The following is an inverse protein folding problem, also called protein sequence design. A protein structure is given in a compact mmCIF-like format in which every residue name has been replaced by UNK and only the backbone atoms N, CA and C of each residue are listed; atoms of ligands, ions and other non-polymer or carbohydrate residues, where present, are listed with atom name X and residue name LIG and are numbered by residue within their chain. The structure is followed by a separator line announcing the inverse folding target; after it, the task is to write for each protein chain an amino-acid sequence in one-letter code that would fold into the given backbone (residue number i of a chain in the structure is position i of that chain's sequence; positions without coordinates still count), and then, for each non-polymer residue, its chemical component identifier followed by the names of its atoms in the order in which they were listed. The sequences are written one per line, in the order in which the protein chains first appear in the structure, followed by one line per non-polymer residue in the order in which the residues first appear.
data_IF_470457189715
#
_entry.id   IF_470457189715
#
_cell.length_a   1.000
_cell.length_b   1.000
_cell.length_c   1.000
_cell.angle_alpha   90.00
_cell.angle_beta   90.00
_cell.angle_gamma   90.00
#
_symmetry.space_group_name_H-M   'P 1'
#
loop_
_entity.id
_entity.type
_entity.pdbx_description
1 polymer ?
#
# COMPACT_ATOMS: atom_id res chain seq x y z
N UNK A 1 11.44 -20.04 17.02
CA UNK A 1 10.40 -19.13 17.15
C UNK A 1 10.60 -17.83 17.35
N UNK A 2 10.11 -16.98 16.34
CA UNK A 2 9.91 -15.57 15.95
C UNK A 2 8.94 -15.15 16.56
N UNK A 3 9.00 -14.37 17.34
CA UNK A 3 7.90 -13.39 18.32
C UNK A 3 8.11 -12.37 17.16
N UNK A 4 7.06 -12.29 15.58
CA UNK A 4 6.48 -11.39 15.13
C UNK A 4 5.60 -10.01 16.12
N UNK A 5 6.48 -8.88 16.49
CA UNK A 5 6.03 -8.07 16.81
C UNK A 5 4.69 -7.36 16.06
N UNK A 6 3.59 -7.59 16.90
CA UNK A 6 2.49 -7.49 16.19
C UNK A 6 2.35 -5.61 16.28
N UNK A 7 2.65 -5.46 14.87
CA UNK A 7 2.41 -3.82 14.36
C UNK A 7 0.46 -3.47 15.40
N UNK A 8 0.73 -2.73 16.25
CA UNK A 8 -0.82 -2.33 17.23
C UNK A 8 -1.66 -1.47 15.72
N UNK A 9 -2.76 -2.35 15.57
CA UNK A 9 -3.81 -1.23 15.11
C UNK A 9 -4.49 -0.76 16.26
N UNK A 10 -4.65 0.02 16.29
CA UNK A 10 -5.65 0.89 17.30
C UNK A 10 -6.79 0.44 16.56
N UNK A 11 -8.44 0.21 17.30
CA UNK A 11 -9.22 0.56 17.02
C UNK A 11 -9.76 1.53 16.45
N UNK A 12 -10.75 0.69 15.56
CA UNK A 12 -11.73 2.09 14.27
C UNK A 12 -12.61 2.18 15.08
N UNK A 13 -12.80 4.07 15.11
CA UNK A 13 -13.44 4.56 15.59
C UNK A 13 -15.24 4.43 15.12
N UNK A 14 -16.08 4.58 16.24
CA UNK A 14 -17.20 4.14 16.01
C UNK A 14 -18.06 2.71 15.50
N UNK A 15 -19.12 3.29 15.10
CA UNK A 15 -19.70 1.55 14.76
C UNK A 15 -19.16 1.28 13.53
N UNK A 16 -19.06 -0.11 13.21
CA UNK A 16 -18.82 -0.73 11.93
C UNK A 16 -19.54 0.00 10.63
N UNK A 17 -19.20 -0.32 9.70
CA UNK A 17 -19.73 0.01 8.17
C UNK A 17 -20.97 -1.20 8.39
N UNK A 18 -21.97 -0.86 7.31
CA UNK A 18 -23.33 -2.00 7.15
C UNK A 18 -23.14 -2.30 6.07
N UNK A 19 -22.77 -3.54 6.02
CA UNK A 19 -22.76 -4.93 4.97
C UNK A 19 -23.64 -5.28 4.64
N UNK A 20 -24.30 -6.06 2.93
CA UNK A 20 -25.01 -6.64 2.53
C UNK A 20 -23.79 -7.88 2.25
N UNK A 21 -24.36 -9.06 2.97
CA UNK A 21 -23.62 -10.40 2.66
C UNK A 21 -24.63 -11.08 2.03
N UNK A 22 -25.55 -11.35 1.54
CA UNK A 22 -26.65 -11.50 0.95
C UNK A 22 -26.43 -11.75 -0.63
N UNK A 23 -25.33 -12.06 -1.04
CA UNK A 23 -24.48 -12.11 -2.24
C UNK A 23 -23.44 -11.60 -2.42
N UNK A 24 -22.59 -11.20 -3.18
CA UNK A 24 -21.07 -10.55 -3.68
C UNK A 24 -21.61 -9.36 -1.92
N UNK A 25 -19.87 -9.46 -1.02
CA UNK A 25 -20.66 -8.63 -0.17
C UNK A 25 -20.31 -6.93 -0.62
N UNK A 26 -20.85 -6.55 0.05
CA UNK A 26 -21.13 -4.45 -0.14
C UNK A 26 -21.25 -3.95 0.86
N UNK A 27 -19.95 -2.90 1.31
CA UNK A 27 -20.14 -1.92 2.03
C UNK A 27 -21.21 -0.48 1.87
N UNK A 28 -22.56 -0.67 2.50
CA UNK A 28 -23.26 0.22 2.02
C UNK A 28 -23.46 1.43 2.26
N UNK A 29 -22.57 1.71 3.75
CA UNK A 29 -22.39 2.76 4.52
C UNK A 29 -20.96 3.38 4.85
N UNK A 30 -20.73 3.98 5.29
CA UNK A 30 -19.27 4.77 5.52
C UNK A 30 -17.87 4.79 4.24
N UNK A 31 -18.65 4.70 3.48
CA UNK A 31 -17.87 5.02 2.11
C UNK A 31 -16.87 5.66 1.56
N UNK A 32 -15.64 5.28 1.26
CA UNK A 32 -15.00 6.59 0.99
C UNK A 32 -15.10 7.13 -0.33
N UNK A 33 -15.13 8.64 -0.09
CA UNK A 33 -15.39 9.53 -1.19
C UNK A 33 -14.19 9.34 -2.58
N UNK A 34 -14.34 9.80 -3.76
CA UNK A 34 -13.78 9.38 -4.64
C UNK A 34 -12.10 9.99 -4.31
N UNK A 35 -11.41 10.73 -3.87
CA UNK A 35 -10.03 11.08 -3.71
C UNK A 35 -9.32 10.35 -3.38
N UNK A 36 -10.06 9.74 -1.85
CA UNK A 36 -9.83 8.75 -1.21
C UNK A 36 -9.83 7.42 -1.72
N UNK A 37 -10.63 6.82 -2.27
CA UNK A 37 -10.95 5.73 -3.08
C UNK A 37 -9.64 5.77 -4.26
N UNK A 38 -9.82 6.69 -5.14
CA UNK A 38 -8.20 6.85 -5.24
C UNK A 38 -6.54 6.49 -4.93
N UNK A 39 -6.78 7.08 -3.84
CA UNK A 39 -5.65 7.09 -2.94
C UNK A 39 -5.45 5.66 -2.55
N UNK A 40 -6.12 5.48 -2.47
CA UNK A 40 -5.96 3.32 -1.91
C UNK A 40 -5.93 2.72 -3.01
N UNK A 41 -6.18 3.29 -4.22
CA UNK A 41 -6.12 2.16 -5.18
C UNK A 41 -3.91 2.36 -5.82
N UNK A 42 -3.86 3.59 -5.30
CA UNK A 42 -2.51 4.23 -5.78
C UNK A 42 -1.71 3.52 -4.80
N UNK A 43 -2.05 3.33 -3.82
CA UNK A 43 -1.10 2.79 -2.62
C UNK A 43 -1.08 1.68 -2.90
N UNK A 44 -2.02 0.60 -3.10
CA UNK A 44 -2.32 -0.64 -3.96
C UNK A 44 -1.56 -1.10 -5.01
N UNK A 45 -1.43 -0.37 -5.87
CA UNK A 45 -0.51 -0.58 -7.32
C UNK A 45 0.49 0.16 -7.24
N UNK A 46 1.37 0.68 -6.25
CA UNK A 46 2.27 1.06 -6.04
C UNK A 46 3.47 -0.19 -5.15
N UNK A 47 2.95 -0.65 -4.96
CA UNK A 47 3.59 -2.17 -4.35
C UNK A 47 4.70 -2.61 -5.34
N UNK A 48 6.05 -2.87 -5.02
CA UNK A 48 6.63 -3.27 -5.77
C UNK A 48 6.64 -4.71 -6.36
N UNK A 49 6.95 -4.92 -7.41
CA UNK A 49 6.08 -6.62 -7.44
C UNK A 49 4.73 -6.80 -7.93
N UNK A 50 4.02 -6.25 -7.98
CA UNK A 50 2.47 -6.25 -8.42
C UNK A 50 2.59 -5.61 -9.93
N UNK A 51 1.52 -5.98 -10.92
CA UNK A 51 0.97 -5.52 -12.16
C UNK A 51 -0.66 -5.32 -11.21
N UNK A 52 -1.26 -4.03 -12.03
CA UNK A 52 -2.65 -3.61 -11.81
C UNK A 52 -3.81 -4.25 -13.18
N UNK A 53 -4.74 -4.70 -12.81
CA UNK A 53 -5.49 -5.56 -13.83
C UNK A 53 -7.21 -5.48 -12.88
N UNK A 54 -7.99 -5.99 -13.86
CA UNK A 54 -9.40 -6.25 -13.21
C UNK A 54 -8.95 -7.46 -12.42
N UNK A 55 -10.03 -7.14 -11.13
CA UNK A 55 -10.10 -8.88 -10.49
C UNK A 55 -10.58 -9.92 -11.37
N UNK A 56 -9.99 -10.63 -10.70
CA UNK A 56 -10.88 -12.33 -11.61
C UNK A 56 -12.13 -12.54 -10.60
N UNK A 57 -12.37 -12.36 -9.26
CA UNK A 57 -13.63 -12.81 -8.78
C UNK A 57 -14.42 -11.54 -8.43
N UNK A 58 -13.94 -10.42 -8.33
CA UNK A 58 -14.68 -8.89 -7.96
C UNK A 58 -15.76 -8.75 -8.76
N UNK A 59 -16.46 -7.74 -8.43
CA UNK A 59 -17.57 -7.41 -9.18
C UNK A 59 -16.93 -6.40 -10.49
N UNK A 60 -17.96 -6.54 -11.43
CA UNK A 60 -17.50 -5.19 -12.76
C UNK A 60 -16.98 -4.14 -12.16
N UNK A 61 -15.76 -3.75 -12.45
CA UNK A 61 -15.42 -2.60 -11.69
C UNK A 61 -14.13 -2.25 -10.98
N UNK A 62 -14.24 -3.57 -10.23
CA UNK A 62 -13.10 -3.66 -9.07
C UNK A 62 -11.76 -3.96 -9.87
N UNK A 63 -10.91 -3.99 -9.30
CA UNK A 63 -9.34 -3.39 -9.44
C UNK A 63 -8.64 -4.35 -8.61
N UNK A 64 -7.97 -5.14 -9.42
CA UNK A 64 -6.65 -5.84 -8.49
C UNK A 64 -5.34 -5.76 -9.05
N UNK A 65 -4.40 -6.07 -7.83
CA UNK A 65 -2.90 -6.16 -7.83
C UNK A 65 -2.66 -7.46 -8.24
N UNK A 66 -2.01 -7.84 -9.00
CA UNK A 66 -1.28 -9.16 -9.51
C UNK A 66 -0.02 -9.78 -9.97
N UNK A 67 0.18 -10.99 -9.44
CA UNK A 67 1.44 -11.19 -9.41
C UNK A 67 1.54 -12.51 -10.40
N UNK A 68 1.97 -12.15 -11.84
CA UNK A 68 2.13 -12.88 -13.09
C UNK A 68 2.81 -14.04 -12.65
N UNK A 69 3.58 -13.74 -12.22
CA UNK A 69 4.93 -15.11 -12.22
C UNK A 69 4.57 -16.12 -11.15
N UNK A 70 3.38 -16.15 -10.48
CA UNK A 70 2.99 -16.63 -9.47
C UNK A 70 1.67 -17.20 -10.00
N UNK A 71 1.23 -18.80 -10.59
CA UNK A 71 0.20 -18.76 -11.18
C UNK A 71 -0.41 -20.36 -10.58
N UNK A 72 0.25 -20.68 -9.88
CA UNK A 72 -0.21 -21.85 -8.38
C UNK A 72 0.39 -20.91 -7.15
N UNK A 73 -0.27 -20.26 -6.78
CA UNK A 73 -0.02 -19.80 -4.98
C UNK A 73 0.00 -21.22 -3.89
N UNK A 74 0.66 -19.95 -3.41
CA UNK A 74 0.34 -20.92 -2.11
C UNK A 74 -1.53 -21.02 -1.41
N UNK A 75 -1.81 -22.23 -0.61
CA UNK A 75 -3.21 -21.98 -0.39
C UNK A 75 -3.35 -20.41 0.98
N UNK A 76 -4.53 -19.62 0.77
CA UNK A 76 -5.04 -18.68 1.43
C UNK A 76 -4.13 -17.28 1.10
N UNK A 77 -3.25 -17.42 0.52
CA UNK A 77 -2.49 -15.91 -0.30
C UNK A 77 -3.26 -15.17 -1.79
N UNK A 78 -4.15 -15.90 -2.04
CA UNK A 78 -4.74 -15.93 -3.47
C UNK A 78 -6.12 -15.46 -3.23
N UNK A 79 -6.98 -14.92 -3.71
CA UNK A 79 -8.26 -14.99 -3.84
C UNK A 79 -8.61 -15.49 -5.85
N UNK A 80 -7.75 -15.46 -6.59
CA UNK A 80 -7.10 -15.71 -7.53
C UNK A 80 -7.59 -17.36 -8.04
N UNK A 81 -8.07 -18.32 -8.75
CA UNK A 81 -8.06 -20.16 -8.17
C UNK A 81 -6.75 -20.50 -9.28
N UNK A 82 -5.97 -21.91 -8.64
CA UNK A 82 -5.44 -22.29 -9.60
C UNK A 82 -5.22 -22.09 -10.97
N UNK A 83 -4.26 -21.35 -11.69
CA UNK A 83 -4.12 -21.67 -13.24
C UNK A 83 -4.31 -20.59 -13.75
N UNK A 84 -4.82 -18.82 -12.46
CA UNK A 84 -4.65 -17.58 -12.70
C UNK A 84 -3.20 -17.14 -11.88
N UNK A 85 -2.95 -15.83 -12.36
CA UNK A 85 -1.89 -14.79 -11.30
C UNK A 85 -2.55 -14.72 -10.10
N UNK A 86 -1.54 -15.28 -9.28
CA UNK A 86 -1.57 -14.25 -7.51
C UNK A 86 -2.51 -13.01 -7.70
N UNK A 87 -4.07 -13.37 -6.93
CA UNK A 87 -4.16 -12.31 -6.26
C UNK A 87 -4.50 -12.01 -5.06
N UNK A 88 -3.21 -11.04 -4.26
CA UNK A 88 -3.24 -11.25 -3.23
C UNK A 88 -4.33 -9.78 -2.11
N UNK A 89 -5.42 -9.02 -3.43
CA UNK A 89 -6.22 -8.46 -2.76
C UNK A 89 -6.47 -7.48 -3.88
N UNK A 90 -7.86 -7.33 -3.99
CA UNK A 90 -8.54 -6.63 -5.37
C UNK A 90 -9.46 -5.51 -4.02
N UNK A 91 -9.51 -4.32 -5.07
CA UNK A 91 -10.56 -3.00 -4.51
C UNK A 91 -11.73 -3.03 -5.53
N UNK A 92 -12.51 -3.31 -4.67
CA UNK A 92 -14.34 -2.73 -5.14
C UNK A 92 -14.30 -1.58 -5.98
N UNK A 93 -15.53 -1.85 -6.57
CA UNK A 93 -15.56 -0.36 -7.59
C UNK A 93 -16.19 0.94 -6.31
N UNK A 94 -16.13 2.25 -7.26
CA UNK A 94 -15.50 3.36 -6.39
C UNK A 94 -17.50 3.26 -5.32
N UNK A 95 -18.44 2.35 -6.16
CA UNK A 95 -19.64 2.21 -5.31
C UNK A 95 -19.63 1.60 -4.27
N UNK A 96 -18.78 0.52 -3.57
CA UNK A 96 -18.67 -0.42 -2.42
C UNK A 96 -17.51 0.61 -1.98
N UNK A 97 -15.80 0.66 -2.37
CA UNK A 97 -15.09 0.72 -1.49
C UNK A 97 -14.18 0.01 -0.62
N UNK A 98 -14.81 -0.86 -0.44
CA UNK A 98 -14.27 -2.07 -0.04
C UNK A 98 -13.19 -3.01 -0.17
N UNK A 99 -12.21 -3.68 0.42
CA UNK A 99 -10.98 -4.54 0.24
C UNK A 99 -11.28 -6.03 0.21
N UNK A 100 -11.17 -6.57 -0.78
CA UNK A 100 -10.57 -8.26 -0.23
C UNK A 100 -9.50 -7.86 -0.20
N UNK A 101 -8.62 -8.39 0.79
CA UNK A 101 -7.36 -8.80 1.24
C UNK A 101 -7.16 -10.20 2.04
N UNK A 102 -5.96 -10.82 2.02
CA UNK A 102 -4.99 -12.12 2.75
C UNK A 102 -4.19 -11.34 4.05
N UNK A 103 -4.68 -12.15 5.13
CA UNK A 103 -3.56 -11.73 6.13
C UNK A 103 -3.69 -12.93 6.84
N UNK A 104 -2.27 -13.04 7.32
CA UNK A 104 -1.94 -14.76 8.02
C UNK A 104 -2.98 -14.39 9.40
N UNK A 105 -3.38 -15.81 10.06
CA UNK A 105 -4.58 -16.11 10.65
C UNK A 105 -4.76 -15.17 11.55
N UNK A 106 -3.35 -14.91 12.74
CA UNK A 106 -2.87 -13.89 13.71
C UNK A 106 -3.86 -12.73 13.48
N UNK A 107 -3.17 -12.01 12.49
CA UNK A 107 -3.48 -10.98 11.33
C UNK A 107 -5.26 -10.37 11.47
N UNK A 108 -5.52 -11.36 10.80
CA UNK A 108 -7.01 -11.38 10.63
C UNK A 108 -8.21 -11.57 12.64
N UNK A 109 -7.69 -12.40 13.49
CA UNK A 109 -7.91 -12.21 14.41
C UNK A 109 -8.00 -10.56 15.23
N UNK A 110 -6.99 -10.16 15.24
CA UNK A 110 -6.86 -9.09 15.20
C UNK A 110 -7.23 -8.09 14.63
N UNK A 111 -7.48 -7.49 13.64
CA UNK A 111 -8.05 -6.47 12.49
C UNK A 111 -9.57 -6.57 12.92
N UNK A 112 -10.18 -7.73 12.79
CA UNK A 112 -11.31 -7.92 12.73
C UNK A 112 -12.20 -7.55 14.03
N UNK A 113 -11.03 -7.63 15.39
CA UNK A 113 -11.14 -7.35 16.76
C UNK A 113 -11.59 -5.90 16.81
N UNK A 114 -10.59 -5.05 16.02
CA UNK A 114 -10.02 -3.94 16.24
C UNK A 114 -10.90 -3.15 15.22
N UNK A 115 -12.18 -3.81 14.59
CA UNK A 115 -13.05 -3.26 13.96
C UNK A 115 -12.96 -2.78 12.29
N UNK A 116 -11.95 -3.08 11.87
CA UNK A 116 -11.25 -2.67 10.76
C UNK A 116 -12.01 -4.06 9.73
N UNK A 117 -12.69 -4.86 9.75
CA UNK A 117 -12.63 -5.33 8.90
C UNK A 117 -14.29 -6.89 9.42
N UNK A 118 -14.35 -7.50 8.37
CA UNK A 118 -15.18 -8.39 8.46
C UNK A 118 -14.18 -9.93 8.32
N UNK A 119 -14.59 -10.67 8.54
CA UNK A 119 -13.91 -12.64 7.46
C UNK A 119 -14.62 -12.62 6.21
N UNK A 120 -14.22 -12.76 5.18
CA UNK A 120 -15.33 -13.01 3.98
C UNK A 120 -15.75 -13.97 4.15
N UNK A 121 -17.16 -14.08 3.74
CA UNK A 121 -17.90 -15.29 4.07
C UNK A 121 -18.14 -16.40 3.49
N UNK A 122 -17.03 -16.02 2.46
CA UNK A 122 -16.25 -17.25 1.12
C UNK A 122 -14.98 -17.48 1.48
N UNK A 123 -14.26 -17.54 2.50
CA UNK A 123 -13.13 -17.42 3.15
C UNK A 123 -13.11 -19.36 3.08
N UNK A 124 -12.07 -19.62 2.28
CA UNK A 124 -11.92 -20.97 2.56
C UNK A 124 -10.93 -21.14 3.73
N UNK A 125 -10.24 -20.38 3.54
CA UNK A 125 -8.67 -20.78 4.61
C UNK A 125 -8.63 -19.66 5.99
N UNK A 126 -9.39 -18.98 5.90
CA UNK A 126 -9.80 -18.21 7.16
C UNK A 126 -8.43 -16.98 6.99
N UNK A 127 -7.81 -16.74 6.17
CA UNK A 127 -6.96 -15.93 5.88
C UNK A 127 -7.69 -14.31 4.76
N UNK A 128 -8.55 -14.68 4.37
CA UNK A 128 -9.86 -13.71 3.43
C UNK A 128 -10.40 -12.78 4.27
N UNK A 129 -10.24 -11.35 4.04
CA UNK A 129 -11.13 -10.52 4.60
C UNK A 129 -11.65 -9.52 3.92
N UNK A 130 -12.64 -8.67 4.28
CA UNK A 130 -13.48 -7.88 4.26
C UNK A 130 -12.96 -6.76 4.77
N UNK A 131 -12.08 -6.06 3.97
CA UNK A 131 -11.14 -4.92 5.03
C UNK A 131 -12.55 -3.33 4.52
N UNK A 132 -12.76 -2.46 5.48
CA UNK A 132 -13.55 -1.79 5.03
C UNK A 132 -12.89 -0.82 4.85
N UNK A 133 -13.48 0.15 3.17
CA UNK A 133 -13.01 1.40 3.00
C UNK A 133 -13.09 2.30 3.75
N UNK A 134 -11.24 3.23 3.64
CA UNK A 134 -11.62 4.36 4.81
C UNK A 134 -12.24 5.67 4.44
N UNK A 135 -12.92 6.36 5.47
CA UNK A 135 -13.96 7.73 5.74
C UNK A 135 -12.70 8.76 5.23
N UNK A 136 -11.53 8.80 5.98
CA UNK A 136 -10.82 9.76 6.47
C UNK A 136 -9.79 9.61 6.12
N UNK A 137 -8.55 10.73 6.39
CA UNK A 137 -6.78 10.77 6.17
C UNK A 137 -6.41 9.45 7.15
N UNK A 138 -7.09 9.71 8.49
CA UNK A 138 -6.59 8.36 8.99
C UNK A 138 -6.68 7.23 9.06
N UNK A 139 -8.18 7.03 8.56
CA UNK A 139 -8.63 5.83 8.54
C UNK A 139 -7.73 4.79 7.01
N UNK A 140 -7.70 5.80 5.96
CA UNK A 140 -6.48 5.81 4.74
C UNK A 140 -5.38 5.31 5.32
N UNK A 141 -4.48 5.55 5.75
CA UNK A 141 -3.11 5.45 6.59
C UNK A 141 -3.64 3.41 7.34
N UNK A 142 -4.41 3.78 7.82
CA UNK A 142 -4.58 2.17 8.26
C UNK A 142 -4.89 1.15 7.15
N UNK A 143 -5.94 1.49 6.37
CA UNK A 143 -6.30 0.70 5.20
C UNK A 143 -5.26 0.62 4.32
N UNK A 144 -4.47 1.65 4.00
CA UNK A 144 -3.06 1.34 2.98
C UNK A 144 -2.33 0.39 3.53
N UNK A 145 -2.00 0.53 4.89
CA UNK A 145 -1.04 -0.52 5.74
C UNK A 145 -1.33 -1.57 5.77
N UNK A 146 -2.60 -1.95 5.77
CA UNK A 146 -2.84 -3.33 5.99
C UNK A 146 -3.20 -4.00 4.63
N UNK A 147 -3.64 -3.12 3.65
CA UNK A 147 -3.57 -3.64 2.02
C UNK A 147 -2.59 -4.12 1.68
N UNK A 148 -1.12 -3.38 2.12
CA UNK A 148 0.24 -3.44 1.45
C UNK A 148 0.55 -4.23 2.64
N UNK A 149 0.25 -4.78 3.60
CA UNK A 149 0.61 -5.58 4.53
C UNK A 149 0.15 -7.16 3.45
N UNK A 150 -0.89 -7.12 3.27
CA UNK A 150 -1.55 -8.51 2.38
C UNK A 150 -0.45 -8.70 1.40
N UNK A 151 -0.53 -7.65 0.63
CA UNK A 151 0.31 -7.80 -1.13
C UNK A 151 1.69 -8.36 -0.68
N UNK A 152 2.34 -8.03 0.71
CA UNK A 152 3.72 -8.68 1.08
C UNK A 152 3.73 -9.33 1.54
N UNK A 153 2.81 -10.38 2.30
CA UNK A 153 2.85 -11.53 3.03
C UNK A 153 2.67 -11.88 2.22
N UNK A 154 1.98 -12.33 1.26
CA UNK A 154 1.24 -12.93 -0.33
C UNK A 154 2.59 -13.46 -1.12
N UNK A 155 3.18 -12.11 -1.35
CA UNK A 155 4.62 -12.24 -2.13
C UNK A 155 5.59 -12.66 -1.72
N UNK A 156 5.85 -12.94 0.00
CA UNK A 156 6.87 -13.39 0.75
C UNK A 156 6.49 -14.88 0.93
N UNK A 157 5.55 -15.30 1.04
CA UNK A 157 4.56 -17.17 0.72
C UNK A 157 4.89 -17.89 -0.29
N UNK A 158 4.89 -16.78 -1.43
CA UNK A 158 5.07 -17.55 -2.65
C UNK A 158 6.49 -17.57 -3.12
N UNK A 159 7.27 -16.82 -2.25
CA UNK A 159 8.72 -16.92 -2.78
C UNK A 159 9.17 -15.67 -3.67
N UNK A 160 8.46 -14.72 -3.83
CA UNK A 160 8.72 -13.41 -4.98
C UNK A 160 9.55 -12.54 -4.02
N UNK A 161 10.46 -12.39 -4.45
CA UNK A 161 11.94 -11.64 -3.78
C UNK A 161 11.81 -10.38 -5.52
N UNK A 162 11.09 -9.17 -3.60
CA UNK A 162 10.62 -7.65 -4.61
C UNK A 162 12.34 -6.67 -4.22
N UNK A 163 13.53 -6.39 -5.04
CA UNK A 163 14.27 -5.78 -4.58
C UNK A 163 13.70 -3.63 -4.58
N UNK A 164 13.72 -3.24 -3.63
CA UNK A 164 13.00 -2.06 -3.21
C UNK A 164 14.19 -1.41 -4.60
N UNK A 165 14.25 -0.19 -4.72
CA UNK A 165 14.90 0.72 -5.20
C UNK A 165 15.55 1.34 -4.05
N UNK A 166 16.60 1.25 -3.22
CA UNK A 166 17.15 2.50 -2.24
C UNK A 166 16.78 3.44 -2.83
N UNK A 167 16.26 4.37 -2.23
CA UNK A 167 16.12 5.97 -2.16
C UNK A 167 17.61 6.35 -2.41
N UNK A 168 17.71 6.89 -3.72
CA UNK A 168 18.93 7.83 -3.59
C UNK A 168 18.73 8.83 -2.26
N UNK A 169 19.55 8.42 -1.74
CA UNK A 169 19.78 9.83 -0.50
C UNK A 169 20.60 11.25 -1.13
N UNK A 170 19.41 11.87 -1.52
CA UNK A 170 20.20 13.43 -1.98
C UNK A 170 20.97 13.73 -0.98
N UNK A 171 22.46 13.55 -1.04
CA UNK A 171 22.93 14.33 -0.43
C UNK A 171 23.12 15.66 -0.51
N UNK A 172 22.40 16.59 -0.32
CA UNK A 172 22.40 18.06 -1.00
C UNK A 172 24.10 18.50 0.34
N UNK A 173 25.18 18.33 -0.66
CA UNK A 173 26.29 18.84 -0.13
C UNK A 173 25.87 20.16 0.01
N UNK A 174 25.63 21.01 1.31
CA UNK A 174 25.59 22.11 1.57
C UNK A 174 26.97 22.74 1.96
N UNK A 175 27.54 24.02 1.66
CA UNK A 175 28.52 24.92 1.85
C UNK A 175 29.87 24.31 1.67
N UNK A 176 30.89 25.12 0.91
CA UNK A 176 31.90 25.37 1.13
C UNK A 176 32.11 26.85 0.49
N UNK A 177 31.15 27.60 1.33
CA UNK A 177 32.14 29.00 1.36
C UNK A 177 33.25 29.08 2.06
N UNK A 178 34.23 29.40 1.59
CA UNK A 178 35.65 30.15 2.10
C UNK A 178 36.29 30.89 1.13
N UNK A 179 36.20 32.16 2.13
CA UNK A 179 36.31 33.32 1.65
C UNK A 179 38.47 33.20 0.89
N UNK A 180 38.13 34.30 0.11
CA UNK A 180 39.49 34.49 -0.83
C UNK A 180 40.27 35.47 0.34
N UNK A 181 41.77 34.69 0.16
CA UNK A 181 43.00 35.96 0.60
C UNK A 181 44.29 35.52 0.17
N UNK A 182 45.51 36.55 -0.37
CA UNK A 182 46.64 36.59 -0.09
C UNK A 182 47.27 36.10 -1.45
N UNK A 183 48.19 36.58 -1.75
CA UNK A 183 48.72 38.24 -2.17
C UNK A 183 49.99 37.99 -2.96
N UNK A 184 50.40 39.06 -4.13
CA UNK A 184 51.82 39.03 -4.80
C UNK A 184 51.57 40.17 -5.35
N UNK A 185 52.35 40.94 -4.90
CA UNK A 185 53.33 42.37 -4.98
C UNK A 185 54.07 42.54 -5.90
N UNK A 186 53.98 43.22 -7.27
CA UNK A 186 54.49 44.66 -7.01
C UNK A 186 54.50 44.87 -8.74
N UNK A 187 54.37 46.54 -9.20
CA UNK A 187 55.05 47.92 -9.15
C UNK A 187 55.00 48.95 -9.76
N UNK A 188 55.09 50.21 -9.37
CA UNK A 188 54.14 51.44 -9.85
C UNK A 188 54.46 52.32 -11.18
N UNK A 189 54.01 53.05 -11.39
CA UNK A 189 54.63 54.46 -12.19
C UNK A 189 54.40 54.35 -13.98
N UNK A 190 54.31 55.41 -14.82
CA UNK A 190 54.00 57.17 -14.30
C UNK A 190 53.05 56.91 -15.39
N UNK A 191 52.32 58.45 -14.88
CA UNK A 191 51.50 59.85 -15.68
C UNK A 191 51.33 59.77 -17.42
N UNK A 192 50.47 60.16 -17.25
CA UNK A 192 50.03 61.85 -18.19
C UNK A 192 48.73 61.69 -18.78
N UNK A 193 48.16 63.02 -18.31
CA UNK A 193 46.73 63.38 -19.23
C UNK A 193 45.96 63.86 -20.42
N UNK A 194 45.11 63.71 -20.69
CA UNK A 194 44.81 64.82 -21.84
C UNK A 194 43.19 64.40 -22.10
N UNK A 195 42.45 65.66 -22.48
CA UNK A 195 41.43 65.75 -23.55
C UNK A 195 39.99 65.83 -22.51
#
# INVERSE_FOLDING_TARGET
MVVVMASLVLPRAGRAPVVDDDGPVWQLDQRSVPTTWVAVWDALRGVPGVTAGPSAVGEPGSRAVLVPSVISPEPGTSFSEGGRPLEPAHLHSPADTSLHIVLPLERVALVVAQGWAIPCPRAVHGTELILFGPRDEAELEVVTALARESVRWSLARNGVTVFGRRGVAETALRSTAGAPSVAGAASPEVATLAG
#
